data_IF_056275452962
#
_entry.id   IF_056275452962
#
_cell.length_a   1.000
_cell.length_b   1.000
_cell.length_c   1.000
_cell.angle_alpha   90.00
_cell.angle_beta   90.00
_cell.angle_gamma   90.00
#
_symmetry.space_group_name_H-M   'P 1'
#
loop_
_entity.id
_entity.type
_entity.pdbx_description
1 polymer ?
#
# COMPACT_ATOMS: atom_id res chain seq x y z
N UNK A 1 9.38 15.08 24.56
CA UNK A 1 8.66 15.76 23.88
C UNK A 1 8.07 15.06 22.72
N UNK A 2 7.15 15.60 22.13
CA UNK A 2 6.32 15.75 21.08
C UNK A 2 6.31 16.31 20.05
N UNK A 3 6.64 15.93 18.70
CA UNK A 3 6.65 17.02 17.32
C UNK A 3 6.14 16.33 16.52
N UNK A 4 4.86 17.12 15.64
CA UNK A 4 4.03 16.67 14.27
C UNK A 4 2.54 16.34 14.60
N UNK A 5 2.76 16.69 16.17
CA UNK A 5 0.96 15.93 16.13
C UNK A 5 0.06 16.84 15.41
N UNK A 6 -0.79 16.28 14.96
CA UNK A 6 -2.14 16.74 14.26
C UNK A 6 -3.40 15.84 15.05
N UNK A 7 -4.03 16.76 16.02
CA UNK A 7 -4.78 16.42 16.84
C UNK A 7 -5.03 15.75 18.10
N UNK A 8 -5.56 15.23 18.16
CA UNK A 8 -4.73 14.37 19.99
C UNK A 8 -4.36 12.53 19.54
N UNK A 9 -3.22 12.45 20.55
CA UNK A 9 -2.79 10.87 21.16
C UNK A 9 -3.00 10.80 22.71
N UNK A 10 -2.75 9.71 22.93
CA UNK A 10 -2.76 9.15 24.11
C UNK A 10 -1.62 8.15 24.17
N UNK A 11 -0.52 8.53 25.11
CA UNK A 11 0.66 8.16 25.33
C UNK A 11 0.24 7.78 26.89
N UNK A 12 1.21 6.35 26.84
CA UNK A 12 0.73 5.69 28.46
C UNK A 12 2.28 5.35 28.74
N UNK A 13 2.57 4.92 30.24
CA UNK A 13 3.91 4.71 30.55
C UNK A 13 2.87 3.72 31.41
N UNK A 14 4.09 2.93 31.47
CA UNK A 14 4.12 1.25 32.26
C UNK A 14 2.17 0.72 32.62
N UNK A 15 1.69 0.65 31.18
CA UNK A 15 0.53 0.13 30.49
C UNK A 15 -0.63 0.33 31.84
N UNK A 16 -0.45 1.72 32.91
CA UNK A 16 -1.87 1.92 33.88
C UNK A 16 -1.73 4.07 34.35
N UNK A 17 -0.61 4.53 33.59
CA UNK A 17 -0.45 6.62 33.44
C UNK A 17 -0.87 6.58 32.17
N UNK A 18 -1.80 7.39 31.65
CA UNK A 18 -2.38 7.59 30.55
C UNK A 18 -1.90 9.19 30.62
N UNK A 19 -1.67 9.81 29.37
CA UNK A 19 -1.16 11.03 29.05
C UNK A 19 -2.20 11.14 28.06
N UNK A 20 -3.05 12.33 27.83
CA UNK A 20 -3.32 12.77 26.69
C UNK A 20 -2.61 14.06 26.18
N UNK A 21 -2.10 14.47 25.31
CA UNK A 21 -1.76 15.20 24.10
C UNK A 21 -2.30 15.99 22.98
N UNK A 22 -2.33 17.06 23.14
CA UNK A 22 -3.47 17.94 22.15
C UNK A 22 -2.33 18.66 20.93
N UNK A 23 -1.07 19.24 21.06
CA UNK A 23 -0.12 19.86 20.77
C UNK A 23 1.32 19.28 20.80
N UNK A 24 1.88 19.95 19.81
CA UNK A 24 3.66 19.67 19.76
C UNK A 24 3.95 20.34 21.21
N UNK A 25 5.50 19.69 22.29
CA UNK A 25 6.22 20.37 22.52
C UNK A 25 6.68 19.13 23.57
N UNK A 26 7.00 20.19 25.35
CA UNK A 26 7.63 18.80 25.96
C UNK A 26 6.23 18.67 26.91
N UNK A 27 6.30 17.25 27.58
CA UNK A 27 5.55 16.76 28.21
C UNK A 27 6.13 16.35 29.56
N UNK A 28 5.09 15.65 30.55
CA UNK A 28 5.20 14.65 31.47
C UNK A 28 3.76 14.52 31.83
N UNK A 29 4.33 12.78 32.75
CA UNK A 29 3.39 12.21 33.11
C UNK A 29 3.14 12.54 34.20
N UNK A 30 1.65 12.21 35.10
CA UNK A 30 1.42 12.37 35.99
C UNK A 30 1.94 11.80 37.20
N UNK A 31 2.07 10.39 37.25
CA UNK A 31 2.72 9.89 38.18
C UNK A 31 4.13 9.65 37.94
N UNK A 32 4.91 9.62 39.04
CA UNK A 32 6.27 10.19 39.33
C UNK A 32 7.15 8.32 39.20
N UNK A 33 8.14 7.85 38.88
CA UNK A 33 8.37 6.58 38.61
C UNK A 33 9.43 6.78 39.54
N UNK A 34 10.18 5.56 40.60
CA UNK A 34 10.74 5.92 41.35
C UNK A 34 11.95 5.53 41.01
N UNK A 35 13.58 6.29 41.77
CA UNK A 35 14.85 5.78 41.29
C UNK A 35 14.72 4.19 41.11
N UNK A 36 15.58 3.82 40.97
CA UNK A 36 16.08 2.21 40.14
C UNK A 36 14.87 1.36 39.27
N UNK A 37 13.43 2.06 39.24
CA UNK A 37 12.28 1.45 38.84
C UNK A 37 12.23 2.00 36.99
N UNK A 38 12.15 0.89 36.29
CA UNK A 38 11.51 1.07 35.04
C UNK A 38 10.07 2.10 34.50
N UNK A 39 11.16 2.69 33.18
CA UNK A 39 9.70 3.33 32.45
C UNK A 39 9.37 2.56 30.99
N UNK A 40 8.48 2.89 30.52
CA UNK A 40 8.18 2.09 29.49
C UNK A 40 6.86 2.95 28.63
N UNK A 41 7.17 3.76 28.47
CA UNK A 41 6.25 5.02 27.09
C UNK A 41 5.99 4.32 26.03
N UNK A 42 4.89 3.97 25.94
CA UNK A 42 4.38 3.64 24.29
C UNK A 42 2.95 4.11 23.78
N UNK A 43 2.26 3.91 22.58
CA UNK A 43 1.26 4.87 22.16
C UNK A 43 0.16 4.05 22.28
N UNK A 44 -0.75 4.72 23.59
CA UNK A 44 -2.23 3.83 23.20
C UNK A 44 -2.89 4.22 22.32
N UNK A 45 -3.02 5.26 22.34
CA UNK A 45 -3.92 5.85 21.20
C UNK A 45 -3.56 6.85 20.03
N UNK A 46 -3.47 6.29 18.71
CA UNK A 46 -3.10 7.20 17.79
C UNK A 46 -4.14 8.46 17.18
N UNK A 47 -3.18 9.76 16.75
CA UNK A 47 -4.31 10.66 16.08
C UNK A 47 -4.97 9.99 14.86
N UNK A 48 -6.02 10.60 14.58
CA UNK A 48 -7.02 10.18 13.55
C UNK A 48 -6.33 9.24 11.98
N UNK A 49 -5.56 10.09 11.72
CA UNK A 49 -4.88 10.26 10.52
C UNK A 49 -3.42 10.50 10.74
N UNK A 50 -2.63 10.16 11.73
CA UNK A 50 -1.18 9.96 12.11
C UNK A 50 -0.87 8.67 12.97
N UNK A 51 0.56 8.07 12.05
CA UNK A 51 0.75 7.10 13.25
C UNK A 51 1.81 7.96 14.12
N UNK A 52 1.78 7.78 15.94
CA UNK A 52 3.31 7.95 16.17
C UNK A 52 4.10 7.05 16.89
N UNK A 53 4.93 7.51 16.92
CA UNK A 53 6.20 6.44 17.23
C UNK A 53 6.87 7.36 18.69
N UNK A 54 7.61 6.32 19.38
CA UNK A 54 8.02 6.84 20.57
C UNK A 54 9.93 5.90 20.11
N UNK A 55 10.36 6.78 20.18
CA UNK A 55 12.17 6.45 20.67
C UNK A 55 12.61 6.88 22.00
N UNK A 56 13.57 6.14 22.74
CA UNK A 56 13.55 6.37 23.75
C UNK A 56 12.89 6.17 24.74
N UNK A 57 11.84 5.20 24.51
CA UNK A 57 10.58 4.75 25.61
C UNK A 57 10.64 4.26 26.43
N UNK A 58 12.30 3.07 26.30
CA UNK A 58 12.22 2.31 27.31
C UNK A 58 13.51 2.76 28.94
N UNK A 59 13.15 2.05 29.98
CA UNK A 59 14.67 2.99 30.55
C UNK A 59 14.28 2.63 32.08
N UNK A 60 15.49 2.93 32.90
CA UNK A 60 15.36 2.95 34.09
C UNK A 60 15.98 4.56 34.94
N UNK A 61 14.95 4.80 35.69
CA UNK A 61 15.36 6.08 36.56
C UNK A 61 16.41 5.72 36.84
N UNK A 62 17.87 6.62 36.77
CA UNK A 62 19.02 6.43 38.01
C UNK A 62 19.17 7.72 38.48
N UNK A 63 18.65 9.16 38.16
CA UNK A 63 18.59 10.48 39.03
C UNK A 63 17.82 11.33 37.91
N UNK A 64 17.42 12.23 38.57
CA UNK A 64 16.64 12.88 37.80
C UNK A 64 15.66 12.50 36.82
N UNK A 65 14.87 13.78 36.32
CA UNK A 65 14.03 13.72 35.21
C UNK A 65 14.66 12.85 34.04
N UNK A 66 13.96 12.55 33.27
CA UNK A 66 14.18 11.65 31.93
C UNK A 66 13.42 12.39 30.83
N UNK A 67 14.80 13.03 30.17
CA UNK A 67 14.15 14.25 29.09
C UNK A 67 14.53 13.69 27.74
N UNK A 68 14.63 12.13 27.08
CA UNK A 68 15.43 11.68 26.33
C UNK A 68 14.04 11.13 25.40
N UNK A 69 12.93 10.95 25.59
CA UNK A 69 11.66 10.37 25.37
C UNK A 69 11.32 10.99 24.09
N UNK A 70 11.36 10.61 23.37
CA UNK A 70 11.30 11.58 21.66
C UNK A 70 9.45 10.75 21.26
N UNK A 71 8.64 11.80 20.74
CA UNK A 71 7.10 10.69 20.01
C UNK A 71 7.32 11.78 18.73
N UNK A 72 7.27 10.96 17.61
CA UNK A 72 7.33 11.83 16.33
C UNK A 72 6.03 11.49 15.82
N UNK A 73 4.65 12.11 15.49
CA UNK A 73 3.64 11.78 14.52
C UNK A 73 3.77 12.57 13.07
N UNK A 74 3.53 11.11 12.17
CA UNK A 74 3.68 11.73 11.02
C UNK A 74 2.26 11.20 10.06
N UNK A 75 1.46 11.53 9.32
CA UNK A 75 0.88 10.79 7.92
C UNK A 75 1.57 9.49 8.08
N UNK A 76 0.88 8.41 7.76
CA UNK A 76 0.92 7.21 7.54
C UNK A 76 1.58 7.01 5.76
N UNK A 77 2.91 6.74 5.31
CA UNK A 77 3.10 6.35 4.35
C UNK A 77 2.40 4.99 3.74
N UNK A 78 1.58 4.21 4.33
CA UNK A 78 1.50 2.96 3.52
C UNK A 78 0.37 2.66 4.34
N UNK A 79 -0.84 1.75 3.74
CA UNK A 79 -1.66 1.23 4.69
C UNK A 79 -1.27 0.13 5.05
N UNK A 80 0.13 -0.71 4.45
CA UNK A 80 0.64 -1.82 5.60
C UNK A 80 0.70 -0.99 6.77
N UNK A 81 1.75 0.19 7.12
CA UNK A 81 2.18 0.89 8.04
C UNK A 81 0.69 1.60 8.64
N UNK A 82 -0.06 1.46 8.83
CA UNK A 82 -1.45 1.47 9.59
C UNK A 82 -2.09 0.20 9.99
N UNK A 83 -1.73 -1.19 9.38
CA UNK A 83 -2.13 -1.82 9.64
C UNK A 83 -0.68 -2.63 10.58
N UNK A 84 0.49 -2.68 10.78
CA UNK A 84 1.57 -2.47 11.62
C UNK A 84 1.51 -1.68 12.85
N UNK A 85 0.94 -0.50 12.92
CA UNK A 85 0.72 0.71 14.14
C UNK A 85 -0.48 0.02 14.69
N UNK A 86 -1.88 -0.21 14.22
CA UNK A 86 -2.58 -0.97 14.48
C UNK A 86 -3.55 -2.17 13.79
N UNK A 87 -2.54 -3.11 14.43
CA UNK A 87 -3.41 -4.88 13.76
C UNK A 87 -4.62 -4.96 13.78
N UNK A 88 -5.86 -3.93 14.75
CA UNK A 88 -7.13 -4.27 14.62
C UNK A 88 -7.45 -3.43 13.94
N UNK A 89 -7.05 -2.52 12.53
CA UNK A 89 -7.39 -1.82 11.45
C UNK A 89 -8.27 -2.27 10.56
N UNK A 90 -9.29 -1.81 9.86
CA UNK A 90 -10.39 -2.45 8.88
C UNK A 90 -10.53 -1.96 7.78
N UNK A 91 -10.82 -2.64 7.14
CA UNK A 91 -11.29 -2.29 5.43
C UNK A 91 -11.86 -0.79 5.54
N UNK A 92 -10.85 -0.01 4.67
CA UNK A 92 -11.86 1.35 4.87
C UNK A 92 -11.06 2.59 4.06
N UNK A 93 -11.65 3.55 4.23
CA UNK A 93 -10.98 4.83 3.67
C UNK A 93 -9.73 5.78 4.96
N UNK A 94 -8.25 5.63 4.50
CA UNK A 94 -7.33 6.34 5.28
C UNK A 94 -6.75 7.07 4.56
N UNK A 95 -6.38 8.06 5.33
CA UNK A 95 -5.06 9.15 4.72
C UNK A 95 -3.90 8.53 4.68
N UNK A 96 -2.74 8.83 3.81
CA UNK A 96 -1.53 8.25 3.31
C UNK A 96 -1.29 9.31 2.98
N UNK A 97 0.68 9.62 2.89
CA UNK A 97 1.58 10.57 2.48
C UNK A 97 2.53 9.52 1.83
N UNK A 98 2.20 8.94 0.60
CA UNK A 98 2.87 8.05 -0.07
C UNK A 98 4.98 8.59 0.08
N UNK A 99 4.79 9.64 -0.17
CA UNK A 99 6.41 10.38 -0.25
C UNK A 99 6.84 10.69 1.08
N UNK A 100 5.73 11.05 1.85
CA UNK A 100 6.30 11.58 3.25
C UNK A 100 6.79 12.67 3.40
N UNK A 101 7.79 12.98 3.69
CA UNK A 101 8.55 14.41 3.86
C UNK A 101 8.67 15.64 2.22
N UNK A 102 8.18 14.11 1.24
CA UNK A 102 8.14 14.95 -0.11
C UNK A 102 7.00 16.27 -0.58
N UNK A 103 6.93 16.28 -1.77
CA UNK A 103 6.28 17.91 -2.12
C UNK A 103 5.12 17.56 -2.33
N UNK A 104 4.48 16.25 -2.50
CA UNK A 104 3.16 15.77 -2.56
C UNK A 104 1.97 15.99 -1.21
N UNK A 105 0.82 16.22 -1.38
CA UNK A 105 0.36 16.20 -0.60
C UNK A 105 -0.48 14.67 -0.32
N UNK A 106 -0.56 14.45 1.41
CA UNK A 106 -1.65 13.22 1.43
C UNK A 106 -2.64 13.58 0.89
N UNK A 107 -3.11 11.91 0.38
CA UNK A 107 -4.12 11.25 -0.21
C UNK A 107 -4.92 10.22 0.18
N UNK A 108 -6.44 10.10 0.36
CA UNK A 108 -7.11 9.19 0.87
C UNK A 108 -7.06 8.12 0.14
N UNK A 109 -6.44 7.22 0.22
CA UNK A 109 -7.25 5.94 -0.17
C UNK A 109 -7.92 4.67 0.38
N UNK A 110 -8.56 3.67 -0.73
CA UNK A 110 -8.61 2.54 0.52
C UNK A 110 -7.64 1.73 0.99
N UNK A 111 -7.57 1.11 1.89
CA UNK A 111 -7.12 0.39 2.65
C UNK A 111 -7.70 -0.79 2.90
N UNK A 112 -6.85 -2.08 2.32
CA UNK A 112 -7.48 -3.40 2.43
C UNK A 112 -6.77 -4.56 3.78
N UNK A 113 -7.30 -4.29 4.92
CA UNK A 113 -6.53 -4.60 5.79
C UNK A 113 -6.71 -5.99 6.47
N UNK A 114 -7.50 -7.00 5.56
CA UNK A 114 -7.76 -8.51 5.37
C UNK A 114 -7.11 -9.19 4.77
N UNK A 115 -7.46 -9.18 3.47
CA UNK A 115 -6.94 -9.68 2.22
C UNK A 115 -5.51 -10.25 2.57
N UNK A 116 -5.09 -11.48 2.35
CA UNK A 116 -3.79 -12.29 2.71
C UNK A 116 -2.85 -11.76 3.70
N UNK A 117 -3.40 -11.08 5.07
CA UNK A 117 -2.92 -10.58 6.08
C UNK A 117 -2.92 -8.54 5.69
N UNK A 118 -3.34 -8.31 4.71
CA UNK A 118 -3.98 -7.01 4.35
C UNK A 118 -2.52 -5.69 4.54
N UNK A 119 -3.25 -4.53 4.14
CA UNK A 119 -1.99 -3.52 4.54
C UNK A 119 -2.19 -3.19 2.65
N UNK A 120 -3.04 -3.52 1.79
CA UNK A 120 -2.91 -3.39 0.61
C UNK A 120 -3.62 -1.86 0.46
N UNK A 121 -2.73 -0.97 -0.62
CA UNK A 121 -3.05 0.14 -0.91
C UNK A 121 -3.95 0.20 -2.11
N UNK A 122 -5.33 0.96 -2.30
CA UNK A 122 -5.93 0.91 -3.35
C UNK A 122 -6.37 2.64 -3.77
N UNK A 123 -6.25 3.57 -4.91
CA UNK A 123 -6.15 4.41 -4.89
C UNK A 123 -7.22 4.09 -6.49
N UNK A 124 -8.53 4.57 -7.05
CA UNK A 124 -8.91 4.04 -8.20
C UNK A 124 -8.62 5.45 -9.21
N UNK A 125 -8.23 5.53 -10.17
CA UNK A 125 -8.56 6.39 -11.16
C UNK A 125 -9.44 6.43 -12.17
N UNK A 126 -9.78 6.79 -12.59
CA UNK A 126 -11.04 6.78 -13.57
C UNK A 126 -11.03 7.95 -15.05
N UNK A 127 -10.88 7.53 -16.01
CA UNK A 127 -10.55 8.45 -17.25
C UNK A 127 -8.99 7.90 -17.80
N UNK A 128 -8.60 8.03 -18.93
CA UNK A 128 -7.50 7.75 -19.94
C UNK A 128 -5.88 7.79 -19.06
N UNK A 129 -5.05 6.66 -18.72
CA UNK A 129 -3.50 7.07 -19.07
C UNK A 129 -3.47 7.56 -20.47
N UNK A 130 -2.59 9.28 -20.24
CA UNK A 130 -2.28 9.65 -21.61
C UNK A 130 -1.29 8.80 -22.35
N UNK A 131 -0.50 7.79 -21.84
CA UNK A 131 0.61 6.97 -22.11
C UNK A 131 0.27 5.48 -21.87
N UNK A 132 0.14 4.24 -22.04
CA UNK A 132 0.12 2.99 -22.13
C UNK A 132 1.54 2.23 -21.54
N UNK A 133 2.68 3.49 -21.31
CA UNK A 133 3.81 2.46 -21.17
C UNK A 133 4.18 2.77 -19.93
N UNK A 134 4.71 1.21 -19.31
CA UNK A 134 4.85 0.98 -17.94
C UNK A 134 5.72 1.72 -17.38
N UNK A 135 7.16 2.93 -18.23
CA UNK A 135 8.08 3.83 -18.08
C UNK A 135 7.61 4.88 -18.15
N UNK A 136 6.15 5.26 -18.33
CA UNK A 136 6.52 6.79 -18.52
C UNK A 136 4.77 7.19 -17.05
N UNK A 137 5.47 8.43 -16.91
CA UNK A 137 5.02 9.23 -15.80
C UNK A 137 2.74 9.07 -16.02
N UNK A 138 2.28 8.51 -14.99
CA UNK A 138 0.79 8.13 -15.28
C UNK A 138 0.11 8.75 -14.14
N UNK A 139 -1.62 9.24 -13.75
CA UNK A 139 -1.88 9.81 -12.72
C UNK A 139 -1.47 9.21 -11.41
N UNK A 140 -1.38 8.06 -11.00
CA UNK A 140 -0.41 7.44 -10.31
C UNK A 140 0.66 8.33 -9.33
N UNK A 141 1.38 9.01 -10.32
CA UNK A 141 2.53 9.51 -9.91
C UNK A 141 1.92 10.80 -9.45
N UNK A 142 1.34 11.62 -9.94
CA UNK A 142 0.79 13.11 -9.04
C UNK A 142 0.16 12.83 -8.08
N UNK A 143 -0.06 11.52 -7.39
CA UNK A 143 -0.23 11.54 -5.99
C UNK A 143 0.73 10.65 -5.26
N UNK A 144 1.95 10.53 -5.45
CA UNK A 144 3.17 9.35 -5.01
C UNK A 144 3.11 8.09 -4.96
N UNK A 145 1.91 7.81 -5.85
CA UNK A 145 1.49 6.03 -5.73
C UNK A 145 2.31 5.70 -7.19
N UNK A 146 2.00 4.30 -7.40
CA UNK A 146 2.42 3.91 -8.59
C UNK A 146 0.80 2.75 -9.67
N UNK A 147 1.66 1.94 -10.72
CA UNK A 147 0.63 1.19 -11.26
C UNK A 147 0.42 -0.12 -10.51
N UNK A 148 -1.33 -0.48 -9.85
CA UNK A 148 -0.87 -1.54 -9.34
C UNK A 148 -0.47 -2.67 -9.85
N UNK A 149 0.20 -3.50 -8.74
CA UNK A 149 0.54 -4.97 -9.02
C UNK A 149 0.15 -5.96 -8.32
N UNK A 150 -1.07 -6.60 -9.10
CA UNK A 150 -2.19 -7.86 -8.01
C UNK A 150 -0.83 -8.90 -7.65
N UNK A 151 -0.79 -9.26 -6.33
CA UNK A 151 0.33 -10.16 -5.53
C UNK A 151 -0.35 -11.38 -5.17
N UNK A 152 -1.66 -11.65 -4.97
CA UNK A 152 -1.99 -12.99 -4.93
C UNK A 152 -3.00 -12.98 -5.39
N UNK A 153 -4.10 -14.05 -5.71
CA UNK A 153 -5.08 -14.36 -6.36
C UNK A 153 -6.68 -13.56 -5.15
N UNK A 154 -6.18 -13.59 -3.62
CA UNK A 154 -6.89 -12.69 -3.18
C UNK A 154 -6.74 -10.98 -3.44
N UNK A 155 -5.66 -10.51 -3.90
CA UNK A 155 -5.41 -9.27 -3.73
C UNK A 155 -6.36 -8.92 -5.32
N UNK A 156 -6.17 -9.38 -6.13
CA UNK A 156 -7.00 -9.56 -7.24
C UNK A 156 -8.51 -9.79 -7.59
N UNK A 157 -8.96 -10.83 -6.88
CA UNK A 157 -10.39 -10.97 -6.80
C UNK A 157 -11.14 -9.32 -5.83
N UNK A 158 -10.43 -9.24 -4.91
CA UNK A 158 -10.68 -8.37 -3.46
C UNK A 158 -10.99 -6.79 -4.62
N UNK A 159 -9.71 -6.36 -5.08
CA UNK A 159 -10.01 -5.18 -6.35
C UNK A 159 -10.78 -5.72 -6.83
N UNK A 160 -11.16 -6.45 -7.93
CA UNK A 160 -12.01 -6.79 -8.79
C UNK A 160 -13.95 -6.48 -8.09
N UNK A 161 -13.57 -7.66 -6.90
CA UNK A 161 -14.76 -7.09 -6.26
C UNK A 161 -15.21 -5.64 -5.74
N UNK A 162 -14.43 -5.02 -5.31
CA UNK A 162 -14.80 -3.56 -5.07
C UNK A 162 -14.79 -2.41 -5.90
N UNK A 163 -14.30 -2.75 -6.96
CA UNK A 163 -14.07 -1.87 -8.24
C UNK A 163 -14.66 -2.44 -9.07
N UNK A 164 -14.80 -3.62 -9.60
CA UNK A 164 -15.70 -4.04 -10.78
C UNK A 164 -15.25 -3.94 -11.56
N UNK A 165 -15.78 -4.24 -12.76
CA UNK A 165 -14.52 -4.68 -14.02
C UNK A 165 -14.86 -2.94 -15.19
N UNK A 166 -15.78 -1.97 -14.70
CA UNK A 166 -15.87 -0.63 -15.24
C UNK A 166 -14.54 0.02 -14.97
N UNK A 167 -13.96 -0.41 -13.74
CA UNK A 167 -13.23 0.63 -12.86
C UNK A 167 -12.03 -0.32 -13.05
N UNK A 168 -11.58 -1.51 -13.42
CA UNK A 168 -10.63 -1.69 -13.36
C UNK A 168 -10.30 -2.95 -14.88
N UNK A 169 -9.98 -1.94 -15.18
CA UNK A 169 -9.57 -2.49 -16.84
C UNK A 169 -8.37 -3.00 -17.31
N UNK A 170 -7.59 -2.65 -16.46
CA UNK A 170 -5.81 -2.64 -17.04
C UNK A 170 -5.14 -3.91 -15.79
N UNK A 171 -4.15 -3.99 -15.91
CA UNK A 171 -3.06 -4.01 -15.02
C UNK A 171 -1.61 -3.81 -15.15
N UNK A 172 -1.68 -2.60 -15.41
CA UNK A 172 -0.48 -1.74 -15.70
C UNK A 172 0.89 -1.95 -15.34
N UNK A 173 0.60 -2.54 -13.67
CA UNK A 173 1.87 -2.91 -13.23
C UNK A 173 2.28 -4.28 -13.67
N UNK A 174 2.02 -4.75 -14.27
CA UNK A 174 2.77 -6.17 -14.97
C UNK A 174 2.49 -5.68 -16.62
N UNK A 175 4.12 -6.49 -16.97
CA UNK A 175 4.49 -5.61 -18.88
C UNK A 175 5.32 -6.92 -19.03
N UNK A 176 5.29 -6.95 -20.24
CA UNK A 176 5.97 -8.00 -21.28
C UNK A 176 7.25 -7.65 -21.34
N UNK A 177 8.21 -8.32 -21.19
CA UNK A 177 9.79 -7.96 -21.49
C UNK A 177 9.96 -8.22 -22.93
N UNK A 178 9.44 -8.35 -24.06
CA UNK A 178 9.50 -8.70 -25.18
C UNK A 178 8.64 -8.56 -25.79
N UNK A 179 8.67 -7.54 -26.84
CA UNK A 179 7.39 -6.95 -27.58
C UNK A 179 6.92 -7.97 -27.79
N UNK A 180 5.49 -8.29 -27.55
CA UNK A 180 4.30 -9.52 -28.26
C UNK A 180 4.40 -10.50 -28.40
N UNK A 181 5.69 -11.34 -27.34
CA UNK A 181 5.47 -12.56 -27.57
C UNK A 181 4.29 -13.61 -26.80
N UNK A 182 4.08 -14.71 -27.84
CA UNK A 182 2.95 -15.64 -28.06
C UNK A 182 3.14 -16.13 -26.66
N UNK A 183 2.61 -15.90 -25.22
CA UNK A 183 2.44 -17.09 -24.49
C UNK A 183 1.16 -17.98 -24.54
N UNK A 184 0.59 -18.34 -25.06
CA UNK A 184 -1.03 -18.82 -25.55
C UNK A 184 -0.76 -20.56 -24.76
N UNK A 185 -1.32 -20.44 -23.81
CA UNK A 185 -1.61 -21.63 -22.94
C UNK A 185 -0.40 -21.72 -21.52
N UNK A 186 -0.15 -20.59 -21.43
CA UNK A 186 0.65 -20.32 -20.11
C UNK A 186 -0.26 -20.26 -18.68
N UNK A 187 0.07 -20.22 -18.02
CA UNK A 187 -0.25 -19.62 -16.79
C UNK A 187 0.32 -18.14 -16.69
N UNK A 188 -0.32 -17.47 -15.79
CA UNK A 188 -0.17 -16.11 -15.41
C UNK A 188 0.53 -15.70 -14.22
N UNK A 189 1.43 -16.04 -13.63
CA UNK A 189 1.86 -15.35 -12.35
C UNK A 189 3.56 -15.61 -12.80
N UNK A 190 4.19 -15.04 -10.74
CA UNK A 190 5.79 -14.94 -11.32
C UNK A 190 6.36 -16.10 -10.64
N UNK A 191 5.57 -16.75 -10.35
CA UNK A 191 5.94 -18.14 -9.72
C UNK A 191 5.94 -19.62 -11.14
N UNK A 192 5.71 -18.64 -12.20
CA UNK A 192 5.56 -19.75 -13.10
C UNK A 192 7.18 -19.53 -14.32
N UNK A 193 7.68 -20.82 -14.01
CA UNK A 193 8.86 -20.33 -15.19
C UNK A 193 9.14 -20.38 -16.55
N UNK A 194 8.06 -20.21 -16.96
CA UNK A 194 7.43 -20.39 -18.64
C UNK A 194 7.37 -18.94 -18.98
N UNK A 195 5.88 -18.63 -18.47
CA UNK A 195 5.34 -17.37 -18.96
C UNK A 195 5.69 -16.03 -17.73
N UNK A 196 5.75 -16.26 -16.37
CA UNK A 196 6.00 -15.86 -15.29
C UNK A 196 7.65 -14.59 -15.51
N UNK A 197 8.01 -15.34 -16.25
CA UNK A 197 9.66 -14.55 -16.55
C UNK A 197 9.78 -13.43 -17.54
N UNK A 198 8.58 -14.26 -19.04
CA UNK A 198 8.77 -12.79 -19.50
C UNK A 198 7.61 -11.96 -19.42
N UNK A 199 6.68 -11.67 -18.38
CA UNK A 199 5.78 -10.92 -18.01
C UNK A 199 6.26 -10.78 -16.47
N UNK A 200 6.50 -9.51 -16.14
CA UNK A 200 7.33 -8.72 -15.07
C UNK A 200 6.54 -7.68 -14.20
N UNK A 201 6.34 -8.09 -12.98
CA UNK A 201 6.25 -6.90 -12.35
C UNK A 201 7.08 -5.30 -12.48
N UNK A 202 6.47 -4.21 -12.71
CA UNK A 202 7.59 -2.99 -12.69
C UNK A 202 8.80 -2.65 -11.53
N UNK A 203 8.07 -3.53 -10.05
CA UNK A 203 9.06 -3.47 -8.79
C UNK A 203 10.25 -4.96 -8.79
N UNK A 204 9.68 -6.08 -10.53
CA UNK A 204 10.19 -6.91 -10.07
C UNK A 204 10.16 -7.78 -8.75
N UNK A 205 8.71 -7.53 -8.10
CA UNK A 205 8.45 -8.40 -7.41
C UNK A 205 7.49 -9.44 -7.42
N UNK A 206 6.80 -10.47 -6.85
CA UNK A 206 5.65 -11.35 -7.16
C UNK A 206 4.67 -10.37 -7.56
N UNK A 207 3.57 -10.90 -8.50
CA UNK A 207 2.55 -10.87 -9.22
C UNK A 207 1.56 -11.96 -9.66
N UNK A 208 0.65 -11.57 -9.47
CA UNK A 208 -0.45 -12.91 -10.38
C UNK A 208 -1.32 -12.51 -10.65
N UNK A 209 -1.84 -13.17 -12.10
CA UNK A 209 -3.47 -12.63 -12.74
C UNK A 209 -3.89 -14.20 -12.78
N UNK A 210 -3.23 -15.62 -12.77
CA UNK A 210 -4.01 -16.97 -13.27
C UNK A 210 -3.33 -18.32 -12.69
N UNK A 211 -3.94 -18.82 -12.22
CA UNK A 211 -3.07 -20.03 -12.51
C UNK A 211 -3.27 -21.53 -13.23
N UNK A 212 -4.49 -21.17 -13.99
CA UNK A 212 -4.59 -22.31 -15.59
C UNK A 212 -4.10 -21.71 -16.50
N UNK A 213 -4.00 -22.24 -17.75
CA UNK A 213 -3.60 -22.31 -19.15
C UNK A 213 -4.70 -21.24 -19.25
N UNK A 214 -4.47 -20.61 -20.80
CA UNK A 214 -4.89 -19.79 -21.13
C UNK A 214 -4.64 -18.93 -22.81
N UNK A 215 -5.73 -18.59 -23.69
CA UNK A 215 -5.50 -18.58 -24.82
C UNK A 215 -4.54 -16.94 -25.09
N UNK A 216 -4.47 -16.27 -24.13
CA UNK A 216 -3.68 -14.89 -24.08
C UNK A 216 -2.82 -15.21 -22.89
N UNK A 217 -1.73 -14.44 -22.73
CA UNK A 217 -1.41 -13.23 -24.17
C UNK A 217 -0.57 -14.04 -25.70
N UNK A 218 -1.61 -13.37 -26.14
CA UNK A 218 -1.19 -14.05 -27.79
C UNK A 218 -0.35 -14.14 -28.75
N UNK A 219 -0.29 -12.21 -28.24
CA UNK A 219 0.97 -11.51 -28.80
C UNK A 219 0.28 -10.91 -30.43
N UNK A 220 -0.60 -10.93 -30.38
CA UNK A 220 -1.39 -10.10 -31.55
C UNK A 220 -1.10 -8.62 -31.76
N UNK A 221 -0.82 -7.87 -30.38
CA UNK A 221 -0.77 -6.67 -30.47
C UNK A 221 1.07 -6.24 -30.25
N UNK A 222 1.67 -5.95 -31.21
CA UNK A 222 2.57 -5.88 -31.68
C UNK A 222 4.22 -5.13 -30.22
N UNK A 223 3.33 -5.01 -28.96
CA UNK A 223 4.34 -4.29 -28.33
C UNK A 223 3.72 -5.34 -26.67
N UNK A 224 2.84 -5.73 -26.48
CA UNK A 224 2.63 -6.87 -25.21
C UNK A 224 2.89 -5.89 -24.07
N UNK A 225 2.67 -4.81 -23.97
CA UNK A 225 2.70 -3.16 -22.92
C UNK A 225 1.81 -3.49 -21.64
N UNK A 226 0.92 -4.39 -21.35
CA UNK A 226 -0.05 -4.48 -20.34
C UNK A 226 -1.10 -5.49 -20.35
N UNK A 227 -1.56 -6.17 -19.74
CA UNK A 227 -2.75 -6.94 -20.07
C UNK A 227 -4.01 -6.26 -19.60
N UNK A 228 -4.94 -6.11 -20.73
CA UNK A 228 -6.24 -5.71 -20.42
C UNK A 228 -6.73 -7.04 -19.90
N UNK A 229 -8.11 -6.48 -18.71
CA UNK A 229 -8.06 -7.34 -17.60
C UNK A 229 -9.92 -7.47 -17.95
N UNK A 230 -9.82 -8.93 -17.79
CA UNK A 230 -11.57 -9.05 -17.56
C UNK A 230 -11.73 -9.66 -16.53
N UNK A 231 -13.21 -10.03 -16.50
CA UNK A 231 -13.31 -10.69 -15.30
C UNK A 231 -13.39 -12.18 -14.37
N UNK A 232 -13.25 -12.89 -13.49
CA UNK A 232 -12.80 -14.14 -13.22
C UNK A 232 -13.91 -15.13 -13.98
N UNK A 233 -13.35 -16.34 -14.05
CA UNK A 233 -14.06 -17.40 -14.66
C UNK A 233 -14.99 -18.19 -13.45
N UNK A 234 -15.44 -18.98 -13.90
CA UNK A 234 -15.88 -19.53 -12.89
C UNK A 234 -15.10 -20.61 -11.34
N UNK A 235 -13.60 -20.38 -11.65
CA UNK A 235 -12.64 -21.15 -10.84
C UNK A 235 -11.88 -19.73 -10.32
N UNK A 236 -12.35 -18.65 -10.39
CA UNK A 236 -11.54 -17.80 -10.16
C UNK A 236 -10.34 -16.92 -10.61
N UNK A 237 -10.20 -17.98 -11.96
CA UNK A 237 -9.08 -17.40 -12.47
C UNK A 237 -9.31 -16.15 -13.89
N UNK A 238 -8.72 -14.84 -13.41
CA UNK A 238 -8.72 -13.97 -14.36
C UNK A 238 -8.36 -14.37 -16.08
N UNK A 239 -9.51 -13.63 -16.98
CA UNK A 239 -9.32 -13.47 -18.06
C UNK A 239 -8.50 -11.98 -18.46
N UNK A 240 -8.03 -12.15 -19.47
CA UNK A 240 -6.84 -11.06 -19.55
C UNK A 240 -7.00 -11.34 -21.14
N UNK A 241 -6.42 -9.99 -21.79
CA UNK A 241 -5.78 -9.96 -23.04
C UNK A 241 -4.47 -9.01 -23.11
N UNK A 242 -3.28 -9.31 -24.31
CA UNK A 242 -2.38 -8.62 -24.34
C UNK A 242 -3.04 -7.06 -25.11
N UNK A 243 -2.33 -6.10 -24.70
CA UNK A 243 -2.84 -4.80 -25.08
C UNK A 243 -1.25 -4.12 -25.62
N UNK A 244 -1.62 -2.77 -26.55
CA UNK A 244 -0.78 -2.26 -27.40
C UNK A 244 -0.30 -1.51 -26.43
N UNK A 245 0.84 -0.42 -26.55
CA UNK A 245 1.30 0.56 -25.67
C UNK A 245 1.14 1.65 -25.84
N UNK A 246 0.11 1.85 -26.91
CA UNK A 246 -0.55 3.44 -27.11
C UNK A 246 -2.21 3.26 -26.43
N UNK A 247 -2.40 2.17 -25.88
CA UNK A 247 -3.83 2.11 -25.26
C UNK A 247 -4.19 3.25 -24.02
N UNK A 248 -4.87 3.79 -24.81
CA UNK A 248 -4.54 5.70 -24.10
C UNK A 248 -6.44 6.34 -23.28
N UNK A 249 -7.72 5.22 -24.58
CA UNK A 249 -8.04 6.25 -24.40
C UNK A 249 -9.92 5.23 -23.32
N UNK A 250 -10.41 6.45 -22.14
CA UNK A 250 -11.43 5.13 -21.46
C UNK A 250 -10.76 4.21 -20.42
N UNK A 251 -9.84 4.09 -20.13
CA UNK A 251 -9.32 3.42 -19.02
C UNK A 251 -9.25 3.76 -17.42
N UNK A 252 -9.41 2.68 -17.26
CA UNK A 252 -9.67 2.96 -15.34
C UNK A 252 -8.86 1.97 -14.51
N UNK A 253 -7.92 2.19 -13.90
CA UNK A 253 -7.11 1.55 -13.49
C UNK A 253 -6.95 1.79 -11.64
N UNK A 254 -5.93 1.36 -11.08
CA UNK A 254 -5.15 1.33 -9.37
C UNK A 254 -4.28 1.92 -9.25
N UNK A 255 -4.23 2.56 -8.66
CA UNK A 255 -2.57 3.00 -8.21
C UNK A 255 -2.38 2.26 -6.70
N UNK A 256 -1.12 1.91 -6.45
CA UNK A 256 -0.84 1.40 -4.92
C UNK A 256 0.06 1.61 -4.62
N UNK A 257 1.00 1.97 -3.19
CA UNK A 257 2.24 1.81 -3.10
C UNK A 257 2.92 0.36 -3.47
N UNK A 258 2.46 -0.41 -3.72
CA UNK A 258 2.53 -2.36 -4.23
C UNK A 258 3.75 -2.52 -2.52
N UNK A 259 3.32 -1.85 -1.34
CA UNK A 259 3.79 -2.77 -0.30
C UNK A 259 3.19 -4.32 -0.26
N UNK A 260 4.65 -4.48 0.14
CA UNK A 260 4.57 -6.34 0.26
C UNK A 260 4.30 -6.89 1.38
#
# INVERSE_FOLDING_TARGET
>A
TIAGLSGSVVLQNNAGDDLQLSSDGAFQFPAPVAVDATYAVTVKTHPANQICTVASGTGTITSGDVSSVMVTCAVPTTCKAILAANQSAKDGMYMIDPDGAGPKMPVSVFCDMTTDGGGYTMYPVTGGISTSRFDQATSCDTVGLKLVIPRTKGHLTMMYTKYGAASFQVLPGVYGLVGGGNYTGCVMNSADATCGKNWVATDKGAWWSRDAAYSEPNGDYTAGCWLSLGGPDANGNFTFNDANCNYSTGTSYICSDNAK
#
